data_IF_890180211822
#
_entry.id   IF_890180211822
#
_cell.length_a   1.000
_cell.length_b   1.000
_cell.length_c   1.000
_cell.angle_alpha   90.00
_cell.angle_beta   90.00
_cell.angle_gamma   90.00
#
_symmetry.space_group_name_H-M   'P 1'
#
loop_
_entity.id
_entity.type
_entity.pdbx_description
1 polymer ?
#
# COMPACT_ATOMS: atom_id res chain seq x y z
N UNK A 1 1.67 -8.98 2.59
CA UNK A 1 2.16 -8.03 1.61
C UNK A 1 0.96 -6.62 2.05
N UNK A 2 1.20 -5.68 2.08
CA UNK A 2 0.48 -4.86 2.91
C UNK A 2 -1.07 -4.63 2.48
N UNK A 3 -1.00 -4.55 1.35
CA UNK A 3 -2.24 -4.23 0.51
C UNK A 3 -3.13 -5.83 0.33
N UNK A 4 -2.45 -6.99 0.19
CA UNK A 4 -3.63 -8.36 1.05
C UNK A 4 -3.83 -7.96 2.22
N UNK A 5 -2.78 -8.19 3.01
CA UNK A 5 -3.58 -8.08 4.55
C UNK A 5 -4.55 -6.84 4.72
N UNK A 6 -4.38 -5.67 4.20
CA UNK A 6 -5.39 -4.33 4.61
C UNK A 6 -6.59 -5.13 3.89
N UNK A 7 -7.17 -5.84 2.63
CA UNK A 7 -8.10 -5.90 1.98
C UNK A 7 -8.44 -6.82 3.19
N UNK A 8 -7.74 -7.82 2.96
CA UNK A 8 -8.22 -9.20 4.06
C UNK A 8 -8.86 -9.03 5.10
N UNK A 9 -8.23 -7.78 6.32
CA UNK A 9 -8.87 -7.34 7.39
C UNK A 9 -9.86 -6.41 7.22
N UNK A 10 -10.42 -5.29 6.55
CA UNK A 10 -11.31 -4.93 5.85
C UNK A 10 -12.49 -5.37 5.87
N UNK A 11 -11.97 -6.50 4.74
CA UNK A 11 -13.58 -7.86 4.32
C UNK A 11 -14.01 -8.45 6.06
N UNK A 12 -12.79 -8.55 6.71
CA UNK A 12 -13.69 -8.85 7.82
C UNK A 12 -14.88 -8.75 8.54
N UNK A 13 -15.52 -7.47 8.63
CA UNK A 13 -16.75 -6.89 8.65
C UNK A 13 -18.13 -7.66 8.37
N UNK A 14 -18.00 -8.10 7.15
CA UNK A 14 -18.83 -8.63 6.15
C UNK A 14 -19.00 -10.10 6.25
N UNK A 15 -18.23 -10.67 7.04
CA UNK A 15 -18.05 -12.20 7.23
C UNK A 15 -19.09 -12.82 8.40
N UNK A 16 -20.14 -13.46 7.94
CA UNK A 16 -20.93 -14.51 9.32
C UNK A 16 -20.66 -15.78 8.91
N UNK A 17 -20.70 -16.68 10.14
CA UNK A 17 -21.30 -18.23 9.70
C UNK A 17 -22.02 -18.78 8.55
N UNK A 18 -22.88 -17.61 8.21
CA UNK A 18 -23.45 -18.32 6.66
C UNK A 18 -22.51 -18.14 5.39
N UNK A 19 -21.93 -16.70 5.61
CA UNK A 19 -20.93 -16.51 4.95
C UNK A 19 -19.42 -16.28 5.11
N UNK A 20 -18.58 -17.37 5.39
CA UNK A 20 -17.40 -17.28 5.41
C UNK A 20 -16.50 -16.91 4.88
N UNK A 21 -16.42 -16.99 3.15
CA UNK A 21 -16.02 -16.58 2.12
C UNK A 21 -16.42 -15.41 1.42
N UNK A 22 -16.17 -14.64 0.93
CA UNK A 22 -16.80 -13.03 0.32
C UNK A 22 -16.95 -13.77 -1.57
N UNK A 23 -15.74 -14.19 -2.00
CA UNK A 23 -15.55 -14.51 -3.31
C UNK A 23 -15.33 -15.61 -3.66
N UNK A 24 -15.65 -15.95 -4.94
CA UNK A 24 -15.95 -17.54 -5.28
C UNK A 24 -13.93 -17.83 -5.22
N UNK A 25 -13.25 -16.93 -5.93
CA UNK A 25 -12.39 -17.38 -6.30
C UNK A 25 -11.14 -16.18 -5.85
N UNK A 26 -9.91 -16.33 -5.91
CA UNK A 26 -8.57 -15.55 -5.53
C UNK A 26 -7.50 -15.73 -6.84
N UNK A 27 -7.53 -14.50 -7.49
CA UNK A 27 -5.96 -14.90 -8.66
C UNK A 27 -4.64 -13.95 -7.70
N UNK A 28 -3.81 -15.03 -7.87
CA UNK A 28 -2.92 -14.62 -7.07
C UNK A 28 -1.60 -14.23 -8.01
N UNK A 29 -0.57 -13.59 -7.82
CA UNK A 29 1.06 -13.59 -9.01
C UNK A 29 0.87 -12.32 -9.31
N UNK A 30 0.06 -11.23 -9.42
CA UNK A 30 -0.08 -9.94 -10.16
C UNK A 30 0.82 -9.22 -9.75
N UNK A 31 1.45 -9.04 -8.62
CA UNK A 31 2.91 -8.38 -8.09
C UNK A 31 3.28 -7.07 -8.24
N UNK A 32 2.30 -6.88 -8.89
CA UNK A 32 2.50 -5.08 -9.74
C UNK A 32 1.22 -4.07 -9.82
N UNK A 33 0.63 -2.88 -9.43
CA UNK A 33 -0.32 -2.24 -9.40
C UNK A 33 -0.75 -2.44 -10.92
N UNK A 34 0.42 -2.25 -12.19
CA UNK A 34 -0.14 -2.25 -13.59
C UNK A 34 -1.14 -3.88 -13.95
N UNK A 35 -0.39 -5.04 -13.38
CA UNK A 35 -0.81 -5.95 -13.49
C UNK A 35 -2.46 -6.04 -13.39
N UNK A 36 -2.61 -6.17 -12.03
CA UNK A 36 -4.12 -5.52 -11.50
C UNK A 36 -4.88 -5.04 -12.21
N UNK A 37 -4.38 -3.67 -12.95
CA UNK A 37 -5.38 -3.16 -13.47
C UNK A 37 -5.75 -3.66 -14.75
N UNK A 38 -4.53 -4.63 -15.56
CA UNK A 38 -4.67 -4.81 -17.15
C UNK A 38 -5.32 -6.52 -16.66
N UNK A 39 -5.52 -7.28 -15.41
CA UNK A 39 -6.20 -8.18 -14.94
C UNK A 39 -8.21 -7.66 -14.92
N UNK A 40 -8.18 -6.44 -14.38
CA UNK A 40 -9.70 -6.02 -14.70
C UNK A 40 -10.36 -5.47 -15.50
N UNK A 41 -9.42 -5.05 -16.74
CA UNK A 41 -9.69 -4.83 -17.79
C UNK A 41 -9.99 -5.68 -19.01
N UNK A 42 -8.95 -6.44 -18.32
CA UNK A 42 -9.15 -8.11 -19.19
C UNK A 42 -10.60 -8.71 -18.65
N UNK A 43 -10.92 -8.42 -17.62
CA UNK A 43 -11.80 -9.38 -16.78
C UNK A 43 -11.50 -10.87 -16.41
N UNK A 44 -10.69 -10.42 -16.13
CA UNK A 44 -9.50 -11.32 -15.20
C UNK A 44 -9.88 -11.97 -13.78
N UNK A 45 -10.03 -10.63 -13.19
CA UNK A 45 -10.74 -10.48 -12.13
C UNK A 45 -11.74 -9.38 -11.97
N UNK A 46 -13.03 -9.25 -11.15
CA UNK A 46 -13.42 -8.80 -11.24
C UNK A 46 -13.38 -7.16 -10.68
N UNK A 47 -12.55 -7.51 -9.15
CA UNK A 47 -11.76 -5.98 -8.28
C UNK A 47 -10.75 -6.69 -8.03
N UNK A 48 -9.63 -5.95 -7.76
CA UNK A 48 -8.58 -5.87 -7.11
C UNK A 48 -7.79 -4.63 -6.15
N UNK A 49 -7.57 -4.94 -4.73
CA UNK A 49 -6.62 -4.29 -4.09
C UNK A 49 -5.49 -3.88 -5.04
N UNK A 50 -5.27 -2.03 -4.60
CA UNK A 50 -4.41 -1.43 -5.00
C UNK A 50 -3.83 -0.17 -3.95
N UNK A 51 -2.83 -0.11 -3.72
CA UNK A 51 -2.22 1.12 -2.90
C UNK A 51 -2.95 2.34 -3.61
N UNK A 52 -3.36 3.16 -2.37
CA UNK A 52 -3.55 4.69 -2.71
C UNK A 52 -2.50 5.43 -3.20
N UNK A 53 -1.80 5.02 -2.49
CA UNK A 53 -0.58 6.05 -3.20
C UNK A 53 -0.16 6.36 -4.48
N UNK A 54 -0.17 4.58 -4.87
CA UNK A 54 -0.08 4.25 -6.44
C UNK A 54 -1.26 4.77 -7.21
N UNK A 55 -2.41 4.13 -6.90
CA UNK A 55 -3.46 4.96 -7.39
C UNK A 55 -3.59 6.67 -8.21
N UNK A 56 -2.94 7.41 -6.89
CA UNK A 56 -2.88 8.66 -6.80
C UNK A 56 -1.59 9.11 -8.12
N UNK A 57 -0.83 8.30 -8.49
CA UNK A 57 0.64 8.57 -9.22
C UNK A 57 0.13 7.71 -10.28
N UNK A 58 -0.81 6.79 -10.63
CA UNK A 58 -1.33 6.72 -11.79
C UNK A 58 -2.71 7.57 -12.57
N UNK A 59 -3.66 8.99 -11.51
CA UNK A 59 -4.39 9.46 -11.70
C UNK A 59 -3.01 10.33 -12.83
N UNK A 60 -2.52 10.83 -11.75
CA UNK A 60 -0.93 12.28 -12.11
C UNK A 60 -0.49 11.64 -13.23
N UNK A 61 -0.57 10.23 -13.72
CA UNK A 61 0.65 10.26 -15.17
C UNK A 61 -0.02 9.32 -16.17
N UNK A 62 -1.02 8.86 -15.95
CA UNK A 62 -2.09 7.89 -17.25
C UNK A 62 -3.39 8.59 -16.36
N UNK A 63 -4.16 9.21 -16.37
CA UNK A 63 -5.16 9.42 -16.36
C UNK A 63 -6.26 8.77 -17.11
N UNK A 64 -6.06 8.46 -18.10
CA UNK A 64 -6.68 8.15 -19.11
C UNK A 64 -7.22 6.33 -18.28
N UNK A 65 -6.16 5.44 -18.22
CA UNK A 65 -6.05 4.28 -17.37
C UNK A 65 -6.77 4.76 -16.19
N UNK A 66 -6.44 5.75 -15.52
CA UNK A 66 -7.15 5.32 -13.97
C UNK A 66 -8.93 5.89 -14.48
N UNK A 67 -8.98 5.97 -15.75
CA UNK A 67 -10.20 6.74 -15.73
C UNK A 67 -11.49 5.39 -16.15
N UNK A 68 -10.32 4.05 -16.36
CA UNK A 68 -10.77 3.12 -16.88
C UNK A 68 -11.41 2.23 -15.84
N UNK A 69 -11.10 2.33 -14.39
CA UNK A 69 -11.85 2.10 -13.41
C UNK A 69 -11.88 2.75 -11.90
N UNK A 70 -12.69 2.21 -11.08
CA UNK A 70 -13.10 2.99 -9.95
C UNK A 70 -13.30 2.53 -8.50
N UNK A 71 -12.87 3.18 -7.88
CA UNK A 71 -12.77 3.09 -6.51
C UNK A 71 -13.93 2.57 -5.95
N UNK A 72 -14.09 1.12 -5.18
CA UNK A 72 -15.36 0.77 -4.64
C UNK A 72 -15.51 1.35 -3.12
N UNK A 73 -14.17 1.05 -2.31
CA UNK A 73 -13.78 1.30 -0.96
C UNK A 73 -12.70 1.49 -0.84
N UNK A 74 -12.36 1.79 0.14
CA UNK A 74 -11.00 2.21 0.92
C UNK A 74 -10.86 1.47 2.25
N UNK A 75 -9.58 0.84 2.61
CA UNK A 75 -9.25 0.39 3.83
C UNK A 75 -8.63 1.33 4.97
N UNK A 76 -8.96 1.15 5.73
CA UNK A 76 -8.11 1.79 7.17
C UNK A 76 -6.77 2.02 6.65
N UNK A 77 -5.99 3.57 6.48
CA UNK A 77 -4.86 4.03 6.55
C UNK A 77 -3.97 3.08 7.11
N UNK A 78 -2.58 3.04 6.96
CA UNK A 78 -1.34 2.71 7.15
C UNK A 78 -0.49 3.02 7.09
N UNK A 79 0.76 3.27 7.70
CA UNK A 79 2.03 4.23 7.62
C UNK A 79 2.45 4.01 5.91
N UNK A 80 2.74 4.94 5.57
CA UNK A 80 3.86 4.74 4.14
C UNK A 80 4.88 4.10 4.39
N UNK A 81 5.00 3.16 3.30
CA UNK A 81 6.69 2.58 2.86
C UNK A 81 7.80 3.63 3.75
N UNK A 82 8.63 2.96 4.80
CA UNK A 82 9.64 3.57 5.23
C UNK A 82 10.66 3.50 3.93
N UNK A 83 11.63 4.33 4.18
CA UNK A 83 12.92 4.16 4.21
C UNK A 83 13.91 2.82 5.12
N UNK A 84 14.49 1.99 4.35
CA UNK A 84 15.18 0.94 5.90
C UNK A 84 16.54 1.02 5.45
N UNK A 85 17.85 0.70 6.41
CA UNK A 85 19.32 0.76 6.12
C UNK A 85 19.36 -0.76 6.76
N UNK A 86 20.09 -1.04 5.83
CA UNK A 86 21.07 -2.50 6.25
C UNK A 86 22.08 -2.50 7.52
N UNK A 87 21.91 -3.31 8.80
CA UNK A 87 21.90 -3.28 10.03
C UNK A 87 23.40 -3.29 9.95
N UNK A 88 24.63 -3.01 8.54
CA UNK A 88 25.60 -3.35 8.83
C UNK A 88 26.41 -1.85 8.37
N UNK A 89 25.25 -1.05 8.11
CA UNK A 89 25.37 0.61 7.89
C UNK A 89 25.68 1.49 9.03
N UNK A 90 27.36 2.02 9.12
CA UNK A 90 27.47 2.63 10.35
C UNK A 90 26.21 3.92 10.68
N UNK A 91 25.65 3.84 12.08
CA UNK A 91 24.30 4.70 12.41
C UNK A 91 24.87 6.16 12.06
N UNK A 92 26.18 6.84 12.15
CA UNK A 92 26.26 7.85 12.16
C UNK A 92 25.83 8.72 10.58
N UNK A 93 25.83 7.40 9.81
CA UNK A 93 25.53 7.09 7.66
C UNK A 93 24.56 7.55 7.81
N UNK A 94 23.71 6.67 8.89
CA UNK A 94 21.96 6.45 8.71
C UNK A 94 21.74 7.80 8.88
N UNK A 95 22.26 8.34 10.44
CA UNK A 95 21.94 9.84 10.61
C UNK A 95 22.06 11.08 9.44
N UNK A 96 22.92 10.72 8.90
CA UNK A 96 22.92 12.25 8.25
C UNK A 96 22.66 11.54 6.73
N UNK A 97 21.99 10.58 6.27
CA UNK A 97 21.26 10.25 5.11
C UNK A 97 19.54 10.93 5.62
N UNK A 98 19.29 10.39 7.12
CA UNK A 98 17.92 10.73 7.75
C UNK A 98 17.67 12.57 7.81
N UNK A 99 18.84 13.21 8.06
CA UNK A 99 18.97 14.28 8.16
C UNK A 99 19.11 14.92 6.51
N UNK A 100 19.61 14.61 5.67
CA UNK A 100 19.26 14.53 4.47
C UNK A 100 17.89 14.93 4.09
N UNK A 101 17.39 13.79 4.11
CA UNK A 101 15.71 13.51 3.83
C UNK A 101 15.00 14.16 4.27
N UNK A 102 15.28 14.81 5.56
CA UNK A 102 14.53 15.51 6.09
C UNK A 102 14.66 16.97 5.87
N UNK A 103 15.58 17.45 5.46
CA UNK A 103 15.89 18.73 5.01
C UNK A 103 15.72 18.86 3.46
N UNK A 104 15.32 17.84 2.81
CA UNK A 104 15.23 17.96 1.19
C UNK A 104 14.18 19.05 0.53
N UNK A 105 13.29 19.18 1.26
CA UNK A 105 12.33 19.88 1.01
C UNK A 105 12.48 21.46 0.85
N UNK A 106 13.50 21.55 1.72
CA UNK A 106 14.46 23.27 1.61
C UNK A 106 15.11 23.29 -0.04
N UNK A 107 15.42 22.13 -0.64
CA UNK A 107 16.43 22.48 -1.70
C UNK A 107 15.39 22.88 -3.07
N UNK A 108 16.02 23.55 -3.65
CA UNK A 108 15.37 24.10 -4.99
C UNK A 108 15.14 22.80 -5.58
N UNK A 109 15.62 21.96 -5.93
CA UNK A 109 15.49 20.61 -6.42
C UNK A 109 14.14 19.74 -6.09
N UNK A 110 13.85 20.18 -5.33
CA UNK A 110 12.94 18.82 -4.81
C UNK A 110 11.27 19.12 -4.93
N UNK A 111 11.24 20.44 -5.52
CA UNK A 111 9.86 20.92 -5.20
C UNK A 111 9.57 20.04 -7.07
N UNK A 112 9.96 20.43 -7.74
CA UNK A 112 9.72 19.40 -9.33
C UNK A 112 9.15 17.96 -9.20
N UNK A 113 10.35 16.84 -8.47
CA UNK A 113 10.27 15.48 -8.22
C UNK A 113 9.55 15.60 -6.87
N UNK A 114 9.12 16.36 -5.96
CA UNK A 114 8.00 16.25 -5.13
C UNK A 114 6.82 16.54 -5.97
N UNK A 115 6.32 16.91 -6.51
CA UNK A 115 5.25 17.23 -7.99
C UNK A 115 4.86 15.53 -8.40
N UNK A 116 5.80 15.30 -8.80
CA UNK A 116 5.93 13.78 -9.86
C UNK A 116 5.29 12.52 -8.95
N UNK A 117 6.05 13.23 -7.89
CA UNK A 117 5.93 12.01 -6.43
C UNK A 117 4.39 11.89 -5.67
N UNK A 118 3.83 13.34 -5.32
CA UNK A 118 2.89 13.78 -4.86
C UNK A 118 3.01 13.33 -3.41
N UNK A 119 4.71 13.78 -2.81
CA UNK A 119 4.53 14.23 -1.66
C UNK A 119 5.35 15.44 -1.14
N UNK A 120 5.27 15.92 0.35
CA UNK A 120 5.71 16.83 0.67
C UNK A 120 7.19 16.86 1.28
N UNK A 121 7.45 15.85 1.74
CA UNK A 121 9.16 16.05 2.35
C UNK A 121 9.25 14.47 2.76
N UNK A 122 9.98 14.56 3.91
CA UNK A 122 10.69 13.26 4.75
C UNK A 122 10.20 13.97 6.23
N UNK A 123 10.04 12.65 6.95
CA UNK A 123 9.75 12.81 8.61
C UNK A 123 10.83 11.45 9.11
N UNK A 124 11.23 11.31 10.16
CA UNK A 124 11.52 10.28 11.24
C UNK A 124 10.56 9.71 11.23
N UNK A 125 10.84 8.32 11.22
CA UNK A 125 9.85 7.14 11.85
C UNK A 125 9.86 7.61 13.33
N UNK A 126 9.01 7.54 13.82
CA UNK A 126 9.46 7.88 15.62
C UNK A 126 9.34 6.46 16.20
N UNK A 127 9.19 5.48 15.78
CA UNK A 127 9.34 4.14 16.04
C UNK A 127 9.28 3.10 14.69
N UNK A 128 9.55 2.04 15.17
CA UNK A 128 9.31 0.53 14.11
C UNK A 128 7.97 0.35 14.85
N UNK A 129 7.41 0.30 15.88
CA UNK A 129 6.33 -0.35 16.13
C UNK A 129 5.11 -0.13 15.63
N UNK A 130 5.02 1.79 14.89
CA UNK A 130 4.14 2.49 14.09
C UNK A 130 3.82 0.66 12.40
N UNK A 131 4.84 0.08 12.54
CA UNK A 131 4.73 -0.73 11.17
C UNK A 131 3.69 -2.20 11.58
N UNK A 132 3.85 -1.92 13.30
CA UNK A 132 3.04 -3.67 13.76
C UNK A 132 1.51 -3.65 13.03
N UNK A 133 1.00 -2.54 12.36
CA UNK A 133 -0.21 -2.80 12.37
C UNK A 133 -0.47 -3.76 11.13
N UNK A 134 0.39 -3.72 10.43
CA UNK A 134 0.11 -4.53 9.13
C UNK A 134 0.34 -6.21 9.12
N UNK A 135 1.54 -6.03 10.69
CA UNK A 135 1.21 -7.80 10.94
C UNK A 135 0.07 -8.10 11.89
N UNK A 136 -0.96 -7.06 12.86
CA UNK A 136 -1.62 -6.93 13.62
C UNK A 136 -2.83 -7.42 12.60
N UNK A 137 -3.14 -7.19 11.34
CA UNK A 137 -4.34 -7.04 10.14
C UNK A 137 -4.19 -8.54 10.06
N UNK A 138 -3.29 -9.04 9.63
CA UNK A 138 -2.93 -10.31 9.29
C UNK A 138 -3.46 -11.63 10.34
N UNK A 139 -2.86 -11.04 11.08
CA UNK A 139 -3.52 -12.11 12.91
C UNK A 139 -4.57 -12.00 12.74
N UNK A 140 -5.46 -10.71 12.90
CA UNK A 140 -6.81 -10.89 13.07
C UNK A 140 -7.41 -11.65 12.08
N UNK A 141 -7.41 -11.58 10.65
CA UNK A 141 -7.81 -11.94 10.11
C UNK A 141 -6.94 -13.95 9.74
N UNK A 142 -6.34 -14.03 10.08
CA UNK A 142 -5.80 -15.57 10.32
C UNK A 142 -6.74 -16.03 11.80
N UNK A 143 -7.03 -15.33 12.61
CA UNK A 143 -7.94 -15.89 14.11
C UNK A 143 -8.68 -15.75 13.94
N UNK A 144 -9.70 -14.98 12.78
CA UNK A 144 -11.08 -15.32 12.23
C UNK A 144 -11.40 -16.47 11.34
N UNK A 145 -10.18 -17.30 11.30
CA UNK A 145 -9.67 -18.05 10.05
C UNK A 145 -10.48 -17.65 8.55
N UNK A 146 -9.73 -17.09 7.92
CA UNK A 146 -9.71 -16.01 6.70
C UNK A 146 -8.71 -15.51 6.16
N UNK A 147 -7.97 -16.75 5.71
CA UNK A 147 -6.24 -17.29 5.09
C UNK A 147 -6.16 -16.00 3.65
N UNK A 148 -7.75 -16.57 3.30
CA UNK A 148 -7.46 -16.08 1.66
C UNK A 148 -9.01 -15.15 1.82
N UNK A 149 -9.40 -14.17 1.28
CA UNK A 149 -10.66 -14.06 0.48
C UNK A 149 -11.91 -14.56 -0.07
N UNK A 150 -11.42 -15.90 -0.74
CA UNK A 150 -12.03 -16.69 -1.19
C UNK A 150 -11.90 -18.64 -0.47
#
# INVERSE_FOLDING_TARGET
HSGYNALRHHLLQYRTPERPTLYSQVVGGLGTVQKVFDAVLEGTIDVGPIDAYWHLLIQLHDPDLAARVRVLESTVTAPIPAFVANPSVPPEVVDRLATSFKSACDRAWFGPIAAELLIEGFTPVPSVGVFSIIQARARQAEEAGYPAPA
#
